data_IF_045944256223
#
_entry.id   IF_045944256223
#
_cell.length_a   1.000
_cell.length_b   1.000
_cell.length_c   1.000
_cell.angle_alpha   90.00
_cell.angle_beta   90.00
_cell.angle_gamma   90.00
#
_symmetry.space_group_name_H-M   'P 1'
#
loop_
_entity.id
_entity.type
_entity.pdbx_description
1 polymer ?
#
# COMPACT_ATOMS: atom_id res chain seq x y z
N UNK A 1 6.78 11.29 1.57
CA UNK A 1 5.65 11.39 1.06
C UNK A 1 5.13 10.97 0.13
N UNK A 2 5.70 12.32 -0.42
CA UNK A 2 5.21 12.74 -2.23
C UNK A 2 5.94 11.53 -2.82
N UNK A 3 7.49 12.02 -3.01
CA UNK A 3 7.90 11.01 -3.56
C UNK A 3 7.89 9.20 -3.74
N UNK A 4 7.13 8.54 -2.22
CA UNK A 4 6.71 6.76 -2.20
C UNK A 4 5.38 7.36 -3.23
N UNK A 5 4.27 8.40 -2.95
CA UNK A 5 4.00 7.97 -3.94
C UNK A 5 3.90 7.98 -5.19
N UNK A 6 4.78 8.62 -5.84
CA UNK A 6 4.96 8.83 -6.95
C UNK A 6 5.78 7.58 -7.03
N UNK A 7 6.84 6.65 -7.00
CA UNK A 7 7.03 5.27 -7.12
C UNK A 7 5.82 4.41 -7.17
N UNK A 8 5.17 4.67 -5.65
CA UNK A 8 3.85 3.61 -6.22
C UNK A 8 3.16 4.15 -7.17
N UNK A 9 2.61 4.92 -7.41
CA UNK A 9 2.26 5.12 -9.10
C UNK A 9 2.86 4.55 -10.16
N UNK A 10 4.31 5.04 -10.43
CA UNK A 10 5.20 4.28 -10.90
C UNK A 10 4.83 2.65 -11.26
N UNK A 11 5.19 2.25 -10.19
CA UNK A 11 4.68 0.31 -10.28
C UNK A 11 3.75 -0.15 -10.34
N UNK A 12 2.28 0.96 -10.03
CA UNK A 12 0.82 0.27 -10.93
C UNK A 12 1.06 0.50 -12.48
N UNK A 13 1.53 1.77 -12.76
CA UNK A 13 1.62 1.98 -13.79
C UNK A 13 2.02 0.96 -15.14
N UNK A 14 3.65 0.40 -14.62
CA UNK A 14 4.57 -0.14 -15.06
C UNK A 14 3.76 -2.01 -15.11
N UNK A 15 3.17 -1.88 -14.11
CA UNK A 15 2.45 -3.55 -13.78
C UNK A 15 1.40 -3.36 -14.60
N UNK A 16 0.70 -2.20 -14.91
CA UNK A 16 -0.49 -2.21 -16.10
C UNK A 16 0.04 -2.65 -17.44
N UNK A 17 1.33 -1.76 -17.57
CA UNK A 17 2.02 -2.13 -18.59
C UNK A 17 2.63 -3.15 -19.07
N UNK A 18 3.27 -4.58 -18.10
CA UNK A 18 3.59 -5.71 -17.92
C UNK A 18 1.81 -6.69 -18.09
N UNK A 19 0.91 -6.71 -18.04
CA UNK A 19 0.03 -6.83 -17.80
C UNK A 19 -0.87 -6.79 -19.18
N UNK A 20 -0.54 -5.93 -19.77
CA UNK A 20 -0.86 -5.84 -21.13
C UNK A 20 0.02 -6.50 -22.25
N UNK A 21 1.26 -7.28 -21.78
CA UNK A 21 1.92 -7.52 -22.51
C UNK A 21 1.41 -9.27 -22.14
N UNK A 22 0.96 -9.49 -21.47
CA UNK A 22 0.20 -11.26 -20.64
C UNK A 22 -0.97 -11.61 -21.34
N UNK A 23 -0.42 -12.47 -21.86
CA UNK A 23 -1.82 -13.61 -23.14
C UNK A 23 -2.33 -14.06 -21.87
N UNK A 24 -1.76 -14.44 -21.00
CA UNK A 24 -2.63 -15.64 -20.07
C UNK A 24 -3.14 -15.48 -18.40
N UNK A 25 -4.28 -15.69 -18.48
CA UNK A 25 -4.92 -14.97 -17.42
C UNK A 25 -4.17 -15.51 -15.94
N UNK A 26 -3.53 -16.74 -15.88
CA UNK A 26 -2.62 -17.29 -14.84
C UNK A 26 -1.33 -15.45 -14.42
N UNK A 27 -1.14 -15.54 -15.39
CA UNK A 27 0.05 -14.07 -15.57
C UNK A 27 -0.60 -13.01 -14.80
N UNK A 28 -1.79 -12.74 -15.36
CA UNK A 28 -2.30 -10.99 -15.06
C UNK A 28 -2.87 -11.54 -13.52
N UNK A 29 -3.27 -12.88 -12.94
CA UNK A 29 -3.77 -12.95 -11.69
C UNK A 29 -2.33 -12.89 -11.10
N UNK A 30 -1.35 -13.09 -10.59
CA UNK A 30 -0.54 -13.32 -10.38
C UNK A 30 0.19 -11.83 -10.10
N UNK A 31 0.01 -10.86 -11.20
CA UNK A 31 0.82 -9.70 -11.11
C UNK A 31 -0.43 -8.84 -10.29
N UNK A 32 -1.68 -8.80 -10.56
CA UNK A 32 -3.06 -8.25 -9.86
C UNK A 32 -2.65 -8.72 -8.24
N UNK A 33 -2.11 -9.58 -8.25
CA UNK A 33 -1.89 -10.51 -6.51
C UNK A 33 -0.34 -9.37 -5.90
N UNK A 34 0.34 -9.50 -6.91
CA UNK A 34 1.45 -8.68 -5.90
C UNK A 34 1.19 -7.23 -6.00
N UNK A 35 0.36 -6.85 -6.71
CA UNK A 35 0.31 -5.17 -6.68
C UNK A 35 -1.05 -5.27 -5.88
N UNK A 36 -1.82 -5.97 -5.12
CA UNK A 36 -2.59 -6.03 -4.49
C UNK A 36 -2.31 -5.57 -3.18
N UNK A 37 -0.83 -5.82 -2.84
CA UNK A 37 0.30 -5.46 -2.04
C UNK A 37 0.37 -4.12 -1.62
N UNK A 38 1.17 -3.54 -3.18
CA UNK A 38 1.48 -2.14 -3.63
C UNK A 38 0.69 -1.02 -2.20
N UNK A 39 -0.28 -1.40 -2.41
CA UNK A 39 -1.16 -0.53 -2.10
C UNK A 39 -1.30 -0.24 -0.34
N UNK A 40 -1.90 -1.00 0.14
CA UNK A 40 -1.87 -1.12 1.62
C UNK A 40 -0.23 -1.11 1.88
N UNK A 41 0.85 -1.92 1.41
CA UNK A 41 2.31 -1.37 2.18
C UNK A 41 2.60 0.38 1.70
N UNK A 42 2.37 1.23 0.57
CA UNK A 42 2.55 2.54 0.45
C UNK A 42 1.88 3.26 1.22
N UNK A 43 0.51 2.54 1.55
CA UNK A 43 -0.25 3.63 2.64
C UNK A 43 -0.02 3.60 4.37
N UNK A 44 0.99 2.22 4.43
CA UNK A 44 1.61 2.03 6.14
C UNK A 44 2.46 3.03 5.59
N UNK A 45 3.50 3.34 4.83
CA UNK A 45 4.72 4.09 4.53
C UNK A 45 4.88 5.06 4.51
N UNK A 46 3.93 5.57 4.02
CA UNK A 46 3.10 7.57 3.79
C UNK A 46 2.79 7.78 5.29
N UNK A 47 1.68 6.78 5.61
CA UNK A 47 1.28 7.54 7.24
C UNK A 47 2.15 7.45 8.29
N UNK A 48 3.21 6.30 8.02
CA UNK A 48 4.34 6.56 9.21
C UNK A 48 5.21 7.40 8.89
N UNK A 49 5.32 7.79 7.82
CA UNK A 49 6.28 9.26 7.20
C UNK A 49 5.54 10.23 7.83
N UNK A 50 4.39 10.84 7.61
CA UNK A 50 3.40 11.77 7.44
C UNK A 50 3.17 11.82 9.48
N UNK A 51 3.13 10.73 10.01
CA UNK A 51 3.62 10.92 11.45
C UNK A 51 4.20 11.70 12.31
N UNK A 52 5.56 10.33 11.41
CA UNK A 52 6.77 11.35 11.96
C UNK A 52 7.16 12.71 11.64
N UNK A 53 6.66 13.30 10.39
CA UNK A 53 6.80 14.61 10.13
C UNK A 53 5.95 15.42 11.43
N UNK A 54 5.01 15.02 12.10
CA UNK A 54 4.40 15.45 13.08
C UNK A 54 4.63 15.35 14.70
N UNK A 55 5.70 14.11 14.71
CA UNK A 55 6.20 13.95 16.20
C UNK A 55 6.20 14.98 16.37
N UNK A 56 5.74 15.90 18.10
CA UNK A 56 5.79 16.37 18.23
C UNK A 56 4.76 17.29 18.80
N UNK A 57 3.72 17.51 18.16
CA UNK A 57 2.27 18.29 17.75
C UNK A 57 1.21 17.59 17.87
N UNK A 58 1.00 15.87 18.36
CA UNK A 58 0.17 14.73 17.86
C UNK A 58 -0.03 14.38 19.39
N UNK A 59 -1.29 14.46 19.64
CA UNK A 59 -1.85 13.61 20.71
C UNK A 59 -1.83 12.28 20.79
N UNK A 60 -1.54 11.35 21.48
CA UNK A 60 -1.11 9.98 21.44
C UNK A 60 -2.22 8.98 21.03
N UNK A 61 -3.54 9.61 21.25
CA UNK A 61 -4.73 9.20 20.86
C UNK A 61 -4.72 8.88 19.40
N UNK A 62 -4.47 10.02 18.72
CA UNK A 62 -4.60 9.97 17.00
C UNK A 62 -3.54 8.74 16.45
N UNK A 63 -2.39 8.48 16.90
CA UNK A 63 -1.70 7.44 16.83
C UNK A 63 -1.98 6.23 16.97
N UNK A 64 -2.69 5.97 18.35
CA UNK A 64 -3.76 4.52 18.34
C UNK A 64 -4.46 4.50 17.34
N UNK A 65 -5.37 5.27 17.06
CA UNK A 65 -6.00 5.17 15.71
C UNK A 65 -5.44 4.77 14.76
N UNK A 66 -4.59 5.48 14.08
CA UNK A 66 -3.74 5.50 12.78
C UNK A 66 -3.45 3.65 12.36
N UNK A 67 -2.44 3.23 14.22
CA UNK A 67 -2.37 2.21 14.13
C UNK A 67 -3.45 0.67 13.53
N UNK A 68 -4.57 1.54 14.24
CA UNK A 68 -5.71 0.29 14.50
C UNK A 68 -6.28 0.18 12.90
N UNK A 69 -6.53 1.57 12.14
CA UNK A 69 -6.37 1.40 10.79
C UNK A 69 -5.35 0.89 10.20
N UNK A 70 -4.49 0.76 10.42
CA UNK A 70 -3.04 0.36 9.97
C UNK A 70 -3.72 -1.38 9.89
N UNK A 71 -3.58 -2.00 11.59
CA UNK A 71 -4.24 -3.12 11.75
C UNK A 71 -5.00 -3.83 10.94
N UNK A 72 -6.22 -2.99 10.94
CA UNK A 72 -7.83 -3.18 10.50
C UNK A 72 -7.74 -3.70 8.46
N UNK A 73 -6.54 -2.90 7.83
CA UNK A 73 -6.10 -2.82 6.34
C UNK A 73 -5.25 -4.38 6.45
N UNK A 74 -4.14 -4.93 6.97
CA UNK A 74 -3.58 -5.71 7.29
C UNK A 74 -4.54 -6.72 7.46
N UNK A 75 -5.12 -6.79 8.68
CA UNK A 75 -6.53 -8.03 8.79
C UNK A 75 -7.60 -8.46 7.63
N UNK A 76 -7.37 -6.98 7.02
CA UNK A 76 -8.27 -7.31 5.73
C UNK A 76 -7.65 -8.03 4.48
N UNK A 77 -7.01 -7.64 3.97
CA UNK A 77 -5.88 -7.70 2.88
C UNK A 77 -5.13 -9.26 3.47
N UNK A 78 -5.06 -10.05 4.37
CA UNK A 78 -4.82 -10.97 4.88
C UNK A 78 -5.70 -12.22 3.68
N UNK A 79 -4.62 -13.38 3.04
CA UNK A 79 -5.40 -14.26 2.32
C UNK A 79 -5.71 -15.38 3.22
N UNK A 80 -6.76 -15.51 2.70
CA UNK A 80 -7.86 -16.62 3.37
C UNK A 80 -7.55 -18.01 2.74
N UNK A 81 -6.57 -18.87 3.21
CA UNK A 81 -6.01 -19.67 3.38
C UNK A 81 -7.23 -20.99 3.88
#
# INVERSE_FOLDING_TARGET
>A
MVLLRGISACLEVTAVLLMLRASRLESLLRLNAVLGLVGPATFLAVSALGLAGLSGRLHPGRFLLVALGVLLVLLGTRPSS
#
